data_IF_383740015801
#
_entry.id   IF_383740015801
#
_cell.length_a   1.000
_cell.length_b   1.000
_cell.length_c   1.000
_cell.angle_alpha   90.00
_cell.angle_beta   90.00
_cell.angle_gamma   90.00
#
_symmetry.space_group_name_H-M   'P 1'
#
loop_
_entity.id
_entity.type
_entity.pdbx_description
1 polymer ?
#
# COMPACT_ATOMS: atom_id res chain seq x y z
N UNK A 1 -8.65 -6.77 -21.38
CA UNK A 1 -7.75 -6.81 -20.16
C UNK A 1 -7.36 -6.98 -19.00
N UNK A 2 -7.00 -7.96 -18.41
CA UNK A 2 -6.96 -8.10 -17.04
C UNK A 2 -5.71 -7.07 -16.54
N UNK A 3 -6.38 -6.09 -15.53
CA UNK A 3 -4.75 -4.96 -15.34
C UNK A 3 -3.88 -6.06 -14.24
N UNK A 4 -2.42 -5.90 -14.15
CA UNK A 4 -2.06 -6.09 -13.43
C UNK A 4 -2.03 -6.12 -11.67
N UNK A 5 -2.25 -4.78 -11.38
CA UNK A 5 -2.72 -4.41 -9.82
C UNK A 5 -3.70 -2.69 -9.79
N UNK A 6 -4.28 -3.47 -9.09
CA UNK A 6 -5.17 -2.01 -8.58
C UNK A 6 -5.35 -1.52 -6.73
N UNK A 7 -5.31 -0.47 -6.93
CA UNK A 7 -5.17 -0.13 -5.41
C UNK A 7 -6.53 0.35 -5.07
N UNK A 8 -6.47 -0.24 -3.72
CA UNK A 8 -7.88 -0.70 -3.05
C UNK A 8 -7.70 -0.01 -1.39
N UNK A 9 -8.71 0.75 -1.32
CA UNK A 9 -9.27 1.44 0.13
C UNK A 9 -10.78 1.41 0.09
N UNK A 10 -11.18 0.93 1.68
CA UNK A 10 -12.09 0.03 1.90
C UNK A 10 -13.38 1.17 1.81
N UNK A 11 -12.53 2.30 2.38
CA UNK A 11 -13.62 3.64 2.68
C UNK A 11 -14.23 4.53 1.17
N UNK A 12 -15.29 4.83 1.37
CA UNK A 12 -15.86 5.87 0.17
C UNK A 12 -15.34 7.17 0.48
N UNK A 13 -14.68 7.38 -0.34
CA UNK A 13 -14.57 8.85 -1.57
C UNK A 13 -14.11 10.34 -0.15
N UNK A 14 -15.03 10.57 1.15
CA UNK A 14 -14.79 11.66 1.70
C UNK A 14 -14.38 11.11 3.18
N UNK A 15 -14.70 9.78 3.54
CA UNK A 15 -14.65 9.73 5.32
C UNK A 15 -13.78 9.23 5.29
N UNK A 16 -12.17 10.29 6.15
CA UNK A 16 -11.11 9.87 6.61
C UNK A 16 -11.46 8.92 7.98
N UNK A 17 -10.65 8.15 7.85
CA UNK A 17 -10.43 6.75 8.76
C UNK A 17 -10.78 7.00 10.64
N UNK A 18 -12.06 7.91 10.61
CA UNK A 18 -12.21 8.58 11.71
C UNK A 18 -13.11 7.08 12.42
N UNK A 19 -13.25 7.00 13.88
CA UNK A 19 -13.29 5.95 14.78
C UNK A 19 -14.91 5.25 14.07
N UNK A 20 -15.19 5.64 13.97
CA UNK A 20 -17.24 5.38 13.41
C UNK A 20 -17.69 5.05 12.05
N UNK A 21 -16.90 4.49 11.30
CA UNK A 21 -16.46 4.20 9.59
C UNK A 21 -15.73 2.71 10.15
N UNK A 22 -16.17 1.44 10.82
CA UNK A 22 -15.23 0.59 10.62
C UNK A 22 -15.91 -0.54 9.01
N UNK A 23 -14.92 -0.54 8.45
CA UNK A 23 -15.33 -0.97 7.26
C UNK A 23 -16.43 -2.31 7.02
N UNK A 24 -17.25 -2.44 6.64
CA UNK A 24 -18.48 -3.53 6.25
C UNK A 24 -17.93 -4.46 5.81
N UNK A 25 -17.64 -5.77 6.38
CA UNK A 25 -17.15 -6.99 5.40
C UNK A 25 -18.03 -7.48 4.45
N UNK A 26 -19.42 -6.91 4.30
CA UNK A 26 -20.00 -7.12 2.77
C UNK A 26 -19.64 -6.60 1.91
N UNK A 27 -19.64 -5.36 2.49
CA UNK A 27 -19.16 -4.08 1.27
C UNK A 27 -17.48 -4.32 1.00
N UNK A 28 -16.95 -4.75 1.87
CA UNK A 28 -15.39 -5.21 1.01
C UNK A 28 -15.72 -6.89 0.53
N UNK A 29 -16.26 -7.63 0.80
CA UNK A 29 -16.49 -8.92 -0.28
C UNK A 29 -16.99 -8.26 -1.71
N UNK A 30 -17.86 -7.41 -1.43
CA UNK A 30 -19.09 -7.31 -2.97
C UNK A 30 -18.06 -6.01 -3.63
N UNK A 31 -16.81 -5.53 -2.95
CA UNK A 31 -15.65 -4.66 -4.05
C UNK A 31 -15.20 -5.77 -4.20
N UNK A 32 -14.23 -6.43 -3.85
CA UNK A 32 -13.45 -7.57 -4.06
C UNK A 32 -13.60 -8.54 -5.03
N UNK A 33 -14.89 -8.97 -5.06
CA UNK A 33 -15.67 -9.92 -6.13
C UNK A 33 -16.05 -8.93 -7.36
N UNK A 34 -15.84 -7.84 -7.08
CA UNK A 34 -15.92 -6.86 -8.43
C UNK A 34 -14.39 -6.44 -8.99
N UNK A 35 -13.52 -6.57 -8.53
CA UNK A 35 -12.07 -6.19 -8.65
C UNK A 35 -11.50 -7.21 -9.42
N UNK A 36 -11.88 -8.44 -8.79
CA UNK A 36 -11.21 -10.17 -9.07
C UNK A 36 -11.64 -10.39 -10.83
N UNK A 37 -12.79 -9.44 -11.09
CA UNK A 37 -12.96 -9.72 -12.50
C UNK A 37 -12.31 -8.71 -13.28
N UNK A 38 -11.21 -7.16 -12.93
CA UNK A 38 -10.59 -6.74 -13.53
C UNK A 38 -9.24 -7.02 -13.24
N UNK A 39 -8.58 -7.70 -11.92
CA UNK A 39 -7.46 -7.56 -11.71
C UNK A 39 -6.93 -8.94 -10.67
N UNK A 40 -5.96 -9.38 -10.53
CA UNK A 40 -5.42 -10.52 -9.68
C UNK A 40 -4.88 -10.02 -8.50
N UNK A 41 -4.93 -8.99 -8.54
CA UNK A 41 -4.04 -8.53 -6.91
C UNK A 41 -4.20 -7.00 -6.74
N UNK A 42 -4.31 -6.57 -5.76
CA UNK A 42 -4.46 -5.14 -5.28
C UNK A 42 -3.80 -4.63 -4.37
N UNK A 43 -3.71 -3.66 -4.55
CA UNK A 43 -2.39 -2.84 -3.05
C UNK A 43 -3.50 -1.59 -2.44
N UNK A 44 -3.02 -2.45 -1.13
CA UNK A 44 -3.41 -1.33 0.11
C UNK A 44 -2.67 -0.26 0.26
N UNK A 45 -2.98 1.07 1.55
CA UNK A 45 -2.09 1.95 1.73
C UNK A 45 -1.88 1.60 3.56
N UNK A 46 -2.59 1.26 3.91
CA UNK A 46 -2.50 0.90 5.62
C UNK A 46 -2.95 -0.92 5.82
N UNK A 47 -2.42 -1.03 7.08
CA UNK A 47 -3.03 -1.90 7.48
C UNK A 47 -3.77 -1.99 8.78
N UNK A 48 -4.31 -1.28 9.10
CA UNK A 48 -5.67 -0.87 10.35
C UNK A 48 -6.66 -0.33 9.82
N UNK A 49 -7.87 -0.03 11.03
CA UNK A 49 -8.58 0.56 10.92
C UNK A 49 -9.72 0.15 9.70
N UNK A 50 -9.84 -1.54 10.14
CA UNK A 50 -10.62 -2.70 9.25
C UNK A 50 -10.16 -2.63 7.97
N UNK A 51 -8.58 -2.21 7.49
CA UNK A 51 -8.11 -3.11 6.48
C UNK A 51 -7.65 -4.25 6.66
N UNK A 52 -7.43 -4.42 8.06
CA UNK A 52 -6.76 -5.98 7.98
C UNK A 52 -8.19 -7.05 7.96
N UNK A 53 -8.80 -6.69 7.47
CA UNK A 53 -10.17 -7.44 7.20
C UNK A 53 -9.81 -8.21 5.67
N UNK A 54 -8.98 -7.08 4.72
CA UNK A 54 -8.92 -6.82 3.27
C UNK A 54 -8.38 -8.47 2.62
N UNK A 55 -6.82 -8.76 3.65
CA UNK A 55 -5.82 -9.81 2.51
C UNK A 55 -6.93 -11.59 2.84
N UNK A 56 -7.63 -11.65 4.07
CA UNK A 56 -8.22 -12.80 4.34
C UNK A 56 -9.72 -13.10 3.39
N UNK A 57 -10.79 -11.65 2.90
CA UNK A 57 -11.69 -12.07 2.30
C UNK A 57 -11.29 -11.89 0.47
N UNK A 58 -10.09 -11.11 0.24
CA UNK A 58 -9.53 -11.17 -0.86
C UNK A 58 -8.87 -12.57 -1.31
N UNK A 59 -8.40 -13.65 -0.58
CA UNK A 59 -8.06 -14.83 -1.11
C UNK A 59 -8.88 -15.56 -1.13
N UNK A 60 -10.49 -15.45 -0.73
CA UNK A 60 -12.08 -16.17 -1.34
C UNK A 60 -11.95 -15.43 -2.75
N UNK A 61 -11.53 -14.72 -3.48
CA UNK A 61 -11.38 -14.46 -4.88
C UNK A 61 -10.17 -14.90 -5.58
N UNK A 62 -9.22 -15.12 -4.96
CA UNK A 62 -7.91 -15.37 -5.71
C UNK A 62 -7.15 -14.39 -5.93
N UNK A 63 -7.40 -13.30 -4.89
CA UNK A 63 -6.90 -11.66 -4.95
C UNK A 63 -5.30 -12.33 -5.27
N UNK A 64 -4.56 -11.64 -4.79
CA UNK A 64 -3.12 -11.39 -4.58
C UNK A 64 -3.09 -9.94 -3.41
N UNK A 65 -2.61 -9.98 -2.44
CA UNK A 65 -2.55 -8.64 -2.24
C UNK A 65 -1.26 -8.38 -1.39
N UNK A 66 -0.94 -6.57 -2.05
CA UNK A 66 0.21 -5.90 -1.30
C UNK A 66 -0.45 -5.01 -0.05
N UNK A 67 0.08 -5.22 1.26
CA UNK A 67 -0.31 -4.60 2.05
C UNK A 67 0.91 -3.28 2.47
N UNK A 68 -0.02 -2.64 2.68
CA UNK A 68 0.31 -1.26 2.94
C UNK A 68 1.19 -0.92 4.32
N UNK A 69 1.95 0.00 4.95
CA UNK A 69 1.89 0.48 6.43
C UNK A 69 1.90 2.06 5.89
N UNK A 70 0.53 2.36 6.48
CA UNK A 70 0.69 4.57 6.22
C UNK A 70 1.92 4.82 7.47
N UNK A 71 2.94 5.67 6.75
CA UNK A 71 3.59 5.87 7.60
C UNK A 71 3.90 7.75 7.41
N UNK A 72 3.70 8.22 8.54
CA UNK A 72 3.60 9.75 8.50
C UNK A 72 4.65 10.32 9.71
N UNK A 73 4.30 11.58 10.45
CA UNK A 73 5.63 12.01 11.32
C UNK A 73 5.21 11.47 12.80
N UNK A 74 4.04 10.51 12.78
CA UNK A 74 3.24 9.95 14.19
C UNK A 74 3.91 8.71 14.66
N UNK A 75 5.45 8.66 15.40
CA UNK A 75 5.83 7.49 15.49
C UNK A 75 4.78 6.76 16.52
N UNK A 76 4.26 6.39 16.82
CA UNK A 76 3.02 5.64 17.59
C UNK A 76 2.48 4.97 16.66
N UNK A 77 1.79 5.47 15.77
CA UNK A 77 0.78 5.21 14.46
C UNK A 77 1.40 4.44 13.61
N UNK A 78 2.65 5.19 13.37
CA UNK A 78 4.07 4.22 12.19
C UNK A 78 4.16 2.84 13.02
N UNK A 79 4.56 2.47 14.34
CA UNK A 79 4.39 1.56 14.85
C UNK A 79 3.54 0.41 14.82
N UNK A 80 2.60 1.33 15.04
CA UNK A 80 1.04 -0.05 14.61
C UNK A 80 0.68 -0.32 13.54
N UNK A 81 1.05 0.58 12.48
CA UNK A 81 1.14 -0.18 11.25
C UNK A 81 1.84 -0.86 10.55
N UNK A 82 3.10 -0.76 10.97
CA UNK A 82 4.17 -1.57 10.82
C UNK A 82 3.70 -2.80 11.19
N UNK A 83 3.50 -3.28 12.84
CA UNK A 83 3.20 -4.50 12.81
C UNK A 83 1.89 -4.97 12.67
N UNK A 84 0.93 -4.50 12.35
CA UNK A 84 -0.39 -4.86 11.46
C UNK A 84 -0.29 -5.11 10.25
N UNK A 85 1.22 -4.46 9.45
CA UNK A 85 1.46 -5.27 8.21
C UNK A 85 2.30 -6.57 8.07
N UNK A 86 3.14 -6.32 9.27
CA UNK A 86 4.02 -7.60 9.65
C UNK A 86 3.26 -8.75 9.76
N UNK A 87 1.78 -8.52 10.43
CA UNK A 87 1.15 -9.81 11.08
C UNK A 87 0.61 -9.90 10.28
N UNK A 88 -0.16 -9.02 9.04
CA UNK A 88 -0.92 -9.88 7.98
C UNK A 88 0.11 -10.40 7.01
N UNK A 89 1.22 -10.36 6.33
CA UNK A 89 1.82 -11.21 5.99
C UNK A 89 2.07 -12.41 6.31
N UNK A 90 2.65 -12.25 7.65
CA UNK A 90 2.91 -13.61 8.05
C UNK A 90 1.56 -14.67 7.92
N UNK A 91 0.49 -13.63 8.67
CA UNK A 91 -0.91 -14.82 8.20
C UNK A 91 -1.80 -15.17 6.81
N UNK A 92 -1.56 -14.64 6.10
CA UNK A 92 -1.96 -14.75 4.97
C UNK A 92 -1.01 -14.92 3.66
N UNK A 93 -1.19 -16.13 2.91
CA UNK A 93 -0.82 -16.71 2.17
C UNK A 93 -0.27 -15.91 0.81
N UNK A 94 -1.39 -15.04 0.60
CA UNK A 94 -2.10 -14.69 -0.54
C UNK A 94 -1.55 -13.03 -0.34
N UNK A 95 -0.86 -12.89 0.60
CA UNK A 95 0.18 -11.31 0.47
C UNK A 95 1.69 -11.68 0.24
N UNK A 96 1.57 -10.81 -1.13
CA UNK A 96 2.52 -10.82 -2.35
C UNK A 96 4.06 -9.83 -1.64
N UNK A 97 3.65 -8.97 -0.74
CA UNK A 97 4.67 -7.72 -0.66
C UNK A 97 4.33 -7.11 0.40
N UNK A 98 4.49 -6.33 0.66
CA UNK A 98 4.57 -4.92 1.92
C UNK A 98 5.49 -3.43 1.38
N UNK A 99 4.41 -2.65 1.35
CA UNK A 99 4.91 -1.37 0.91
C UNK A 99 4.54 -0.22 1.97
N UNK A 100 5.91 -0.15 2.64
CA UNK A 100 6.04 0.52 3.83
C UNK A 100 6.15 2.14 3.78
N UNK A 101 5.10 2.79 3.71
CA UNK A 101 5.09 4.25 3.40
C UNK A 101 4.71 4.42 1.91
N UNK A 102 3.53 5.15 1.43
CA UNK A 102 2.99 6.00 0.66
C UNK A 102 3.75 7.36 0.10
N UNK A 103 4.64 7.58 -0.63
CA UNK A 103 4.98 9.04 -0.42
C UNK A 103 5.81 10.07 0.69
N UNK A 104 5.90 8.82 1.25
CA UNK A 104 6.31 9.86 2.48
C UNK A 104 7.57 10.72 2.80
N UNK A 105 8.56 10.28 2.22
CA UNK A 105 9.43 11.49 1.20
C UNK A 105 8.96 12.50 1.12
N UNK A 106 8.00 12.70 0.13
CA UNK A 106 8.05 13.76 -0.83
C UNK A 106 7.07 14.52 -0.11
N UNK A 107 6.08 13.74 0.83
CA UNK A 107 5.33 14.61 1.55
C UNK A 107 5.96 15.52 2.98
N UNK A 108 7.31 15.06 3.22
CA UNK A 108 8.15 15.63 4.33
C UNK A 108 7.93 15.19 5.45
N UNK A 109 7.27 13.92 5.57
CA UNK A 109 6.73 13.26 6.55
C UNK A 109 7.78 12.31 7.57
N UNK A 110 8.97 12.24 6.91
CA UNK A 110 10.18 11.31 6.99
C UNK A 110 11.38 11.65 6.50
N UNK A 111 12.54 11.40 7.18
CA UNK A 111 13.89 11.63 6.12
C UNK A 111 14.07 10.35 5.72
N UNK A 112 15.44 10.42 4.70
CA UNK A 112 15.24 9.49 4.19
C UNK A 112 15.97 7.59 4.76
N UNK A 113 16.73 8.41 5.88
CA UNK A 113 17.45 7.85 6.71
C UNK A 113 16.60 6.68 7.85
N UNK A 114 15.72 7.63 8.38
CA UNK A 114 14.41 7.20 8.93
C UNK A 114 13.98 5.71 8.11
N UNK A 115 13.04 6.48 7.53
CA UNK A 115 12.20 5.44 6.13
C UNK A 115 13.31 3.96 6.33
N UNK A 116 14.22 4.59 5.90
CA UNK A 116 15.45 2.98 5.49
C UNK A 116 14.78 2.03 6.58
N UNK A 117 15.15 2.55 7.96
CA UNK A 117 15.00 1.99 9.05
C UNK A 117 13.90 1.04 8.93
N UNK A 118 12.56 1.79 9.09
CA UNK A 118 11.59 1.47 8.81
C UNK A 118 11.64 -0.10 7.41
N UNK A 119 11.99 0.39 6.81
CA UNK A 119 11.97 -0.34 5.82
C UNK A 119 12.65 -1.94 6.20
N UNK A 120 13.73 -2.14 6.67
CA UNK A 120 15.32 -2.57 7.18
C UNK A 120 14.33 -3.60 8.26
N UNK A 121 13.82 -2.77 9.24
CA UNK A 121 12.46 -4.17 10.44
C UNK A 121 11.73 -4.45 9.69
N UNK A 122 11.00 -4.41 8.62
CA UNK A 122 10.28 -5.05 8.33
C UNK A 122 10.76 -6.03 7.53
N UNK A 123 12.11 -5.68 6.77
CA UNK A 123 12.61 -7.09 6.13
C UNK A 123 12.96 -8.02 7.00
N UNK A 124 13.24 -7.92 7.86
CA UNK A 124 13.88 -8.86 8.80
C UNK A 124 12.34 -9.51 9.34
N UNK A 125 11.05 -8.98 9.31
CA UNK A 125 10.10 -9.26 9.80
C UNK A 125 9.42 -10.40 9.05
N UNK A 126 9.25 -9.96 7.93
CA UNK A 126 8.50 -10.86 6.68
C UNK A 126 9.37 -11.85 5.31
N UNK A 127 8.68 -12.69 4.88
CA UNK A 127 9.70 -13.28 4.09
C UNK A 127 8.94 -12.59 2.61
N UNK A 128 8.06 -11.98 2.67
CA UNK A 128 8.03 -10.94 0.90
C UNK A 128 8.76 -9.76 0.68
N UNK A 129 8.35 -9.73 -0.61
CA UNK A 129 9.49 -8.38 -1.08
C UNK A 129 8.89 -7.03 -0.21
N UNK A 130 9.72 -6.21 0.24
CA UNK A 130 9.64 -5.21 0.63
C UNK A 130 9.80 -3.98 0.04
N UNK A 131 9.05 -2.91 0.01
CA UNK A 131 9.58 -1.74 -0.56
C UNK A 131 8.50 -0.31 0.11
N UNK A 132 8.62 0.62 -0.43
CA UNK A 132 8.01 2.08 -0.26
C UNK A 132 7.64 2.60 -1.71
N UNK A 133 6.44 3.38 -1.55
CA UNK A 133 6.01 3.56 -3.25
C UNK A 133 6.46 5.42 -2.37
N UNK A 134 7.02 5.97 -3.95
CA UNK A 134 7.44 7.32 -4.25
C UNK A 134 7.14 7.62 -5.37
N UNK A 135 7.16 8.99 -5.83
CA UNK A 135 7.66 10.03 -7.30
C UNK A 135 8.92 9.58 -7.59
N UNK A 136 8.96 9.07 -8.85
CA UNK A 136 10.56 9.02 -9.94
C UNK A 136 11.86 10.15 -9.26
N UNK A 137 11.27 11.04 -9.20
CA UNK A 137 12.43 12.06 -8.29
C UNK A 137 12.55 12.04 -7.33
N UNK A 138 11.81 10.99 -6.49
CA UNK A 138 12.54 10.82 -4.80
C UNK A 138 13.47 9.99 -5.27
N UNK A 139 13.66 8.48 -5.88
CA UNK A 139 14.19 7.36 -6.97
C UNK A 139 15.26 8.04 -7.12
N UNK A 140 15.16 8.59 -7.98
CA UNK A 140 16.63 8.99 -8.66
C UNK A 140 17.63 9.41 -8.02
N UNK A 141 16.77 10.54 -7.04
CA UNK A 141 17.87 11.50 -6.14
C UNK A 141 18.27 11.19 -4.97
N UNK A 142 18.15 9.53 -4.99
CA UNK A 142 18.23 8.86 -3.11
C UNK A 142 18.21 7.86 -3.63
N UNK A 143 19.47 7.03 -4.42
CA UNK A 143 20.24 5.80 -4.44
C UNK A 143 19.86 5.17 -3.03
N UNK A 144 20.48 5.60 -2.06
CA UNK A 144 20.81 4.96 -0.94
C UNK A 144 19.03 4.01 -0.58
N UNK A 145 18.00 4.82 -0.53
CA UNK A 145 16.68 4.64 -0.88
C UNK A 145 16.66 3.25 -1.68
N UNK A 146 16.57 3.65 -2.93
CA UNK A 146 16.94 2.86 -4.07
C UNK A 146 17.12 1.39 -3.62
N UNK A 147 18.64 1.59 -2.92
CA UNK A 147 19.39 -0.08 -2.67
C UNK A 147 18.98 -0.92 -1.15
N UNK A 148 17.56 0.23 -0.46
CA UNK A 148 17.10 -0.62 0.67
C UNK A 148 16.14 -1.81 0.03
N UNK A 149 15.41 -1.21 -0.84
CA UNK A 149 14.03 -1.99 -0.95
C UNK A 149 14.52 -3.17 -2.36
N UNK A 150 13.82 -4.42 -2.10
CA UNK A 150 13.60 -5.49 -3.09
C UNK A 150 13.12 -5.27 -4.41
N UNK A 151 12.26 -4.02 -4.62
CA UNK A 151 11.60 -3.52 -5.89
C UNK A 151 11.19 -1.83 -5.57
N UNK A 152 11.47 -1.64 -7.03
CA UNK A 152 11.61 -0.25 -7.43
C UNK A 152 9.36 -0.02 -7.62
N UNK A 153 8.80 0.99 -6.61
CA UNK A 153 7.37 1.30 -6.55
C UNK A 153 7.17 2.91 -6.79
N UNK A 154 7.21 3.26 -8.32
CA UNK A 154 7.50 4.35 -8.48
C UNK A 154 6.36 4.98 -8.64
N UNK A 155 5.28 6.06 -8.72
CA UNK A 155 4.63 6.88 -9.01
C UNK A 155 4.80 7.68 -9.79
N UNK A 156 4.07 7.43 -11.23
CA UNK A 156 4.20 8.23 -12.32
C UNK A 156 2.91 9.16 -12.21
N UNK A 157 3.05 10.71 -12.29
CA UNK A 157 1.97 11.56 -11.94
C UNK A 157 1.72 11.37 -13.69
N UNK A 158 0.33 11.42 -13.89
CA UNK A 158 -0.12 11.20 -15.87
C UNK A 158 0.04 12.78 -16.37
N UNK A 159 1.19 13.11 -16.91
CA UNK A 159 0.95 14.50 -17.69
C UNK A 159 -0.19 14.50 -18.90
N UNK A 160 -1.60 14.31 -18.32
CA UNK A 160 -2.19 14.97 -19.00
C UNK A 160 -3.21 16.15 -18.86
N UNK A 161 -3.47 16.99 -19.48
CA UNK A 161 -4.23 17.92 -19.08
C UNK A 161 -5.44 18.29 -19.08
N UNK A 162 -6.20 17.44 -18.79
CA UNK A 162 -7.61 16.75 -18.94
C UNK A 162 -8.17 15.65 -17.89
N UNK A 163 -7.18 15.63 -17.08
CA UNK A 163 -8.00 14.77 -16.01
C UNK A 163 -8.42 15.25 -14.49
N UNK A 164 -9.51 15.17 -14.44
CA UNK A 164 -10.08 15.92 -12.89
C UNK A 164 -9.66 14.47 -11.85
N UNK A 165 -9.36 15.37 -10.86
CA UNK A 165 -8.87 14.89 -9.49
C UNK A 165 -9.35 12.97 -9.36
N UNK A 166 -10.95 13.12 -9.95
CA UNK A 166 -11.20 11.64 -9.93
C UNK A 166 -10.87 10.17 -10.74
N UNK A 167 -9.72 10.73 -11.35
CA UNK A 167 -9.62 10.23 -12.36
C UNK A 167 -7.28 9.38 -12.42
N UNK A 168 -6.98 10.04 -11.41
CA UNK A 168 -5.72 10.55 -11.14
C UNK A 168 -5.41 8.71 -10.39
N UNK A 169 -5.73 7.74 -11.37
CA UNK A 169 -5.52 6.78 -11.48
C UNK A 169 -4.21 6.08 -11.10
N UNK A 170 -3.53 6.25 -9.80
CA UNK A 170 -2.06 5.58 -9.13
C UNK A 170 -1.33 4.72 -9.87
N UNK A 171 -0.95 4.32 -11.06
CA UNK A 171 -0.39 3.96 -11.82
C UNK A 171 1.41 3.48 -11.31
N UNK A 172 0.97 2.63 -10.47
CA UNK A 172 2.26 2.10 -9.86
C UNK A 172 2.59 1.37 -11.15
N UNK A 173 3.88 1.93 -11.15
CA UNK A 173 4.57 1.06 -12.62
C UNK A 173 5.52 0.17 -11.90
N UNK A 174 5.22 -1.20 -11.77
CA UNK A 174 6.44 -2.25 -11.32
C UNK A 174 7.68 -2.66 -12.57
N UNK A 175 8.67 -2.05 -12.10
CA UNK A 175 9.75 -1.98 -13.44
C UNK A 175 10.47 -3.38 -12.62
#
# INVERSE_FOLDING_TARGET
>A
GILPSLSYAPFEGTSHPDVDNVPNVEKIRADLKKLSTMTRAIRLYSSTGGVELVPPIAAEFGLKVTVGAWIDKNADRNKREIEAAIGLAKRNSNVNGVVVGNETIFRGEQKIDDLIELIKQVKKSVNVPVTTGEIWNIWRDNPDLASSVDFIAAHVLPYWENFTDKQAVDQAVYL
#
